data_IF_647615538905
#
_entry.id   IF_647615538905
#
_cell.length_a   1.000
_cell.length_b   1.000
_cell.length_c   1.000
_cell.angle_alpha   90.00
_cell.angle_beta   90.00
_cell.angle_gamma   90.00
#
_symmetry.space_group_name_H-M   'P 1'
#
loop_
_entity.id
_entity.type
_entity.pdbx_description
1 polymer ?
#
# COMPACT_ATOMS: atom_id res chain seq x y z
N UNK A 1 -0.36 7.54 14.50
CA UNK A 1 -1.08 6.71 13.22
C UNK A 1 -0.41 4.86 13.61
N UNK A 2 -1.29 4.17 13.66
CA UNK A 2 -1.63 2.73 13.35
C UNK A 2 -1.50 1.77 12.35
N UNK A 3 -0.19 1.82 11.40
CA UNK A 3 -0.29 1.47 10.14
C UNK A 3 0.35 -0.18 9.90
N UNK A 4 -0.67 -1.41 9.59
CA UNK A 4 0.05 -2.46 9.43
C UNK A 4 -0.12 -2.99 8.45
N UNK A 5 1.19 -4.02 7.46
CA UNK A 5 1.12 -4.41 6.69
C UNK A 5 0.76 -5.94 6.76
N UNK A 6 -0.45 -6.38 6.02
CA UNK A 6 -1.25 -7.46 5.93
C UNK A 6 -0.63 -7.95 4.32
N UNK A 7 0.09 -9.62 4.27
CA UNK A 7 0.24 -9.66 2.95
C UNK A 7 -1.02 -9.98 2.43
N UNK A 8 -0.69 -9.87 0.95
CA UNK A 8 -1.54 -9.54 -0.38
C UNK A 8 -1.92 -11.13 -0.51
N UNK A 9 -3.47 -11.61 -0.02
CA UNK A 9 -3.66 -12.85 -0.32
C UNK A 9 -4.73 -12.97 -2.00
N UNK A 10 -4.61 -13.94 -2.93
CA UNK A 10 -5.05 -13.96 -3.60
C UNK A 10 -6.27 -14.85 -3.39
N UNK A 11 -7.55 -14.83 -4.31
CA UNK A 11 -8.45 -15.79 -3.92
C UNK A 11 -8.36 -16.98 -3.85
N UNK A 12 -7.44 -17.98 -3.85
CA UNK A 12 -7.29 -19.27 -3.70
C UNK A 12 -6.95 -19.31 -2.02
N UNK A 13 -6.45 -17.79 -1.40
CA UNK A 13 -5.84 -18.25 0.42
C UNK A 13 -5.10 -17.96 0.23
N UNK A 14 -3.82 -17.97 -0.73
CA UNK A 14 -2.27 -17.78 -0.69
C UNK A 14 -1.68 -17.11 -0.83
N UNK A 15 -0.67 -16.40 0.41
CA UNK A 15 -0.26 -15.06 0.26
C UNK A 15 0.49 -15.13 -0.98
N UNK A 16 0.58 -14.13 -1.48
CA UNK A 16 1.73 -13.58 -2.31
C UNK A 16 3.15 -12.92 -1.27
N UNK A 17 4.26 -13.17 -1.45
CA UNK A 17 5.61 -13.63 -1.18
C UNK A 17 5.96 -11.73 -0.62
N UNK A 18 5.96 -11.72 -1.54
CA UNK A 18 6.29 -9.84 -1.88
C UNK A 18 5.41 -8.73 -2.28
N UNK A 19 3.86 -8.97 -1.48
CA UNK A 19 2.54 -8.25 -1.73
C UNK A 19 2.44 -7.69 -0.61
N UNK A 20 1.87 -6.72 0.07
CA UNK A 20 1.64 -6.06 1.24
C UNK A 20 0.80 -5.35 0.88
N UNK A 21 -0.34 -5.27 1.88
CA UNK A 21 -1.88 -4.18 1.87
C UNK A 21 -1.40 -3.61 3.05
N UNK A 22 -1.44 -2.35 3.21
CA UNK A 22 -0.88 -1.32 4.47
C UNK A 22 -2.74 -0.70 4.68
N UNK A 23 -2.76 -1.22 5.97
CA UNK A 23 -4.05 -0.74 6.26
C UNK A 23 -3.80 0.04 7.81
N UNK A 24 -4.92 0.78 7.64
CA UNK A 24 -5.28 1.58 9.14
C UNK A 24 -7.01 1.75 9.62
N UNK A 25 -6.54 1.54 10.61
CA UNK A 25 -7.88 1.29 11.54
C UNK A 25 -8.86 -0.18 10.60
N UNK A 26 -8.25 -0.99 10.23
CA UNK A 26 -9.09 -1.95 9.75
C UNK A 26 -9.65 -1.39 8.03
N UNK A 27 -9.20 -0.57 7.59
CA UNK A 27 -9.50 -0.33 6.14
C UNK A 27 -7.66 -0.10 5.01
N UNK A 28 -8.23 -1.08 4.09
CA UNK A 28 -7.06 -0.84 2.77
C UNK A 28 -6.75 0.46 2.26
N UNK A 29 -5.26 1.40 2.79
CA UNK A 29 -4.85 2.65 2.38
C UNK A 29 -4.25 2.55 1.49
N UNK A 30 -3.33 1.94 1.23
CA UNK A 30 -2.82 1.29 -0.01
C UNK A 30 -2.14 0.17 -0.29
N UNK A 31 -0.49 -0.21 -1.10
CA UNK A 31 0.07 -1.28 -1.19
C UNK A 31 1.56 -0.91 -1.46
N UNK A 32 2.25 -2.14 -0.87
CA UNK A 32 3.98 -1.82 -0.78
C UNK A 32 4.00 -3.30 -1.89
N UNK A 33 4.34 -3.25 -2.87
CA UNK A 33 4.74 -5.02 -3.57
C UNK A 33 6.20 -4.74 -4.40
N UNK A 34 6.74 -6.21 -4.11
CA UNK A 34 8.11 -6.35 -5.49
C UNK A 34 7.47 -5.98 -6.61
N UNK A 35 8.28 -5.25 -7.09
CA UNK A 35 8.14 -4.91 -9.04
C UNK A 35 9.14 -5.29 -9.95
N UNK A 36 9.38 -5.17 -11.02
CA UNK A 36 10.59 -5.15 -11.84
C UNK A 36 10.22 -3.98 -12.84
N UNK A 37 10.88 -3.03 -12.53
CA UNK A 37 10.95 -1.81 -13.83
C UNK A 37 12.03 -2.08 -14.59
N UNK A 38 11.68 -1.38 -15.70
CA UNK A 38 12.71 -1.04 -16.98
C UNK A 38 13.53 -1.08 -16.94
N UNK A 39 14.56 -2.11 -16.76
CA UNK A 39 16.13 -2.31 -16.79
C UNK A 39 16.31 -3.26 -16.00
N UNK A 40 15.27 -4.34 -15.81
CA UNK A 40 15.76 -5.50 -14.72
C UNK A 40 15.97 -5.28 -13.29
N UNK A 41 15.41 -3.79 -13.01
CA UNK A 41 15.78 -3.69 -11.45
C UNK A 41 14.38 -4.26 -10.46
N UNK A 42 14.89 -4.71 -9.63
CA UNK A 42 13.67 -5.23 -8.86
C UNK A 42 13.63 -4.10 -7.86
N UNK A 43 12.11 -3.82 -7.10
CA UNK A 43 12.07 -2.78 -6.39
C UNK A 43 10.83 -2.76 -5.50
N UNK A 44 11.24 -2.29 -4.67
CA UNK A 44 9.44 -2.34 -3.52
C UNK A 44 8.73 -0.87 -4.22
N UNK A 45 7.72 -1.07 -4.76
CA UNK A 45 6.86 0.16 -5.35
C UNK A 45 5.74 -0.14 -3.85
N UNK A 46 5.50 1.53 -3.78
CA UNK A 46 4.65 1.83 -2.72
C UNK A 46 3.63 2.70 -3.00
N UNK A 47 2.17 2.65 -2.73
CA UNK A 47 0.95 4.01 -3.64
C UNK A 47 0.03 3.24 -2.53
N UNK A 48 -0.64 5.20 -2.86
CA UNK A 48 -1.44 4.73 -1.44
C UNK A 48 -3.08 4.84 -2.54
N UNK A 49 -4.37 4.56 -2.01
CA UNK A 49 -5.40 4.19 -2.74
C UNK A 49 -5.96 5.36 -2.46
N UNK A 50 -5.68 6.71 -2.60
CA UNK A 50 -6.29 7.85 -3.18
C UNK A 50 -6.94 8.74 -4.46
N UNK A 51 -7.90 9.46 -4.07
CA UNK A 51 -8.47 10.10 -5.72
C UNK A 51 -8.74 11.62 -5.51
N UNK A 52 -8.15 12.09 -6.26
CA UNK A 52 -7.29 12.15 -7.10
C UNK A 52 -5.67 11.52 -6.74
N UNK A 53 -5.29 10.94 -7.23
CA UNK A 53 -3.75 9.78 -6.93
C UNK A 53 -2.80 11.41 -7.64
N UNK A 54 -1.36 11.50 -6.90
CA UNK A 54 -0.89 12.40 -7.56
C UNK A 54 0.71 11.45 -7.75
N UNK A 55 2.39 11.95 -8.05
CA UNK A 55 3.31 11.59 -8.17
C UNK A 55 3.81 11.04 -6.84
N UNK A 56 3.53 12.26 -5.98
CA UNK A 56 3.56 12.21 -4.15
C UNK A 56 3.23 10.67 -3.90
N UNK A 57 1.87 10.22 -3.87
CA UNK A 57 1.48 9.40 -3.70
C UNK A 57 1.63 7.61 -3.70
N UNK A 58 2.83 7.72 -4.96
CA UNK A 58 3.57 6.65 -4.58
C UNK A 58 5.27 6.85 -4.92
N UNK A 59 5.70 5.25 -4.64
CA UNK A 59 7.07 5.60 -5.36
C UNK A 59 8.43 4.08 -5.01
N UNK A 60 9.36 4.06 -5.30
CA UNK A 60 10.01 2.93 -5.62
C UNK A 60 11.23 2.75 -4.49
N UNK A 61 11.42 2.35 -3.87
CA UNK A 61 12.44 2.04 -2.78
C UNK A 61 13.45 0.66 -2.50
N UNK A 62 14.70 0.61 -2.32
CA UNK A 62 15.19 -0.50 -2.27
C UNK A 62 15.15 -1.79 -1.47
N UNK A 63 14.27 -1.51 -0.50
CA UNK A 63 13.99 -2.13 0.18
C UNK A 63 12.46 -2.44 0.84
N UNK A 64 11.78 -2.93 1.54
CA UNK A 64 10.47 -2.95 2.55
C UNK A 64 10.41 -2.10 2.93
N UNK A 65 11.36 -2.14 4.16
CA UNK A 65 11.43 -1.02 5.28
C UNK A 65 11.72 0.24 4.83
N UNK A 66 12.31 0.46 3.85
CA UNK A 66 12.75 1.58 2.90
C UNK A 66 11.17 2.40 2.54
N UNK A 67 10.29 1.56 1.96
CA UNK A 67 8.59 1.17 1.27
C UNK A 67 7.91 1.54 1.94
N UNK A 68 7.86 1.26 3.56
CA UNK A 68 6.93 0.90 4.25
C UNK A 68 7.47 2.60 5.48
N UNK A 69 8.42 2.80 5.44
CA UNK A 69 9.11 4.31 5.77
C UNK A 69 8.61 5.53 4.74
N UNK A 70 8.59 5.28 3.55
CA UNK A 70 7.81 6.54 2.71
C UNK A 70 6.69 6.10 2.26
N UNK A 71 5.80 5.28 2.63
CA UNK A 71 4.62 5.34 2.70
C UNK A 71 3.99 5.89 4.56
N UNK A 72 5.13 5.49 5.46
CA UNK A 72 4.14 6.39 6.42
C UNK A 72 4.18 7.83 6.26
N UNK A 73 5.52 7.80 6.52
CA UNK A 73 5.57 9.48 6.36
C UNK A 73 4.76 10.48 5.22
N UNK A 74 4.41 9.95 3.98
CA UNK A 74 2.83 10.51 3.19
C UNK A 74 1.91 9.99 3.94
N UNK A 75 1.44 8.92 4.49
CA UNK A 75 0.10 8.86 5.16
C UNK A 75 -0.06 10.10 6.68
N UNK A 76 1.08 10.22 7.04
CA UNK A 76 1.04 11.52 8.33
C UNK A 76 1.41 12.75 7.62
N UNK A 77 1.36 13.00 6.32
CA UNK A 77 1.38 14.43 5.68
C UNK A 77 -0.04 14.57 4.99
N UNK A 78 -0.73 13.16 4.87
CA UNK A 78 -2.05 13.29 4.63
C UNK A 78 -2.87 13.52 5.06
N UNK A 79 -2.33 13.75 6.68
CA UNK A 79 -3.44 14.27 7.89
C UNK A 79 -4.22 14.98 7.56
N UNK A 80 -5.63 15.50 7.82
CA UNK A 80 -6.18 14.33 8.41
C UNK A 80 -6.46 13.57 7.49
N UNK A 81 -6.69 11.97 7.38
CA UNK A 81 -6.80 10.85 6.07
C UNK A 81 -8.67 10.96 6.14
N UNK A 82 -8.82 11.37 5.10
CA UNK A 82 -10.56 11.37 4.39
C UNK A 82 -10.61 10.20 4.07
N UNK A 83 -11.27 9.29 4.67
CA UNK A 83 -11.72 8.05 4.12
C UNK A 83 -12.75 8.18 3.12
N UNK A 84 -13.14 8.93 2.55
CA UNK A 84 -14.34 8.91 1.94
C UNK A 84 -13.54 9.74 0.60
N UNK A 85 -12.29 9.55 0.48
CA UNK A 85 -11.39 10.17 -0.67
C UNK A 85 -10.95 8.41 -1.65
N UNK A 86 -10.81 7.34 -0.39
CA UNK A 86 -10.39 6.60 -0.62
C UNK A 86 -10.90 5.43 -1.73
N UNK A 87 -10.36 5.09 -2.61
CA UNK A 87 -10.77 4.06 -3.42
C UNK A 87 -11.47 3.04 -2.70
N UNK A 88 -12.48 2.81 -2.70
CA UNK A 88 -12.60 1.50 -1.62
C UNK A 88 -12.32 0.49 -2.26
N UNK A 89 -11.78 -0.44 -2.45
CA UNK A 89 -11.85 -1.94 -1.93
C UNK A 89 -12.54 -2.37 -1.29
N UNK A 90 -13.74 -2.96 -1.50
CA UNK A 90 -14.65 -3.79 -0.47
C UNK A 90 -13.93 -4.57 0.33
N UNK A 91 -14.55 -4.49 1.83
CA UNK A 91 -14.14 -4.99 3.15
C UNK A 91 -14.10 -6.72 2.46
N UNK A 92 -12.93 -7.24 2.76
CA UNK A 92 -13.05 -8.79 2.70
C UNK A 92 -13.09 -9.30 3.95
N UNK A 93 -14.32 -9.28 4.14
CA UNK A 93 -15.20 -10.29 5.32
C UNK A 93 -16.65 -10.00 5.71
N UNK A 94 -17.35 -10.06 4.43
CA UNK A 94 -18.85 -10.75 4.97
C UNK A 94 -19.33 -11.26 4.07
N UNK A 95 -18.73 -12.77 4.56
CA UNK A 95 -19.75 -13.66 3.84
C UNK A 95 -20.04 -14.87 5.17
#
# INVERSE_FOLDING_TARGET
>A
MDLRLRRTEIPTGTPLVDDWRVTLAGHTIGRIMRVQRAGAEWVWFWSFYISPNSTADRGDAATLEAAAAAFRARAEAAAPFDPHRMIYLPRENER
#
